data_IF_028146463168
#
_entry.id   IF_028146463168
#
_cell.length_a   1.000
_cell.length_b   1.000
_cell.length_c   1.000
_cell.angle_alpha   90.00
_cell.angle_beta   90.00
_cell.angle_gamma   90.00
#
_symmetry.space_group_name_H-M   'P 1'
#
loop_
_entity.id
_entity.type
_entity.pdbx_description
1 polymer ?
#
# COMPACT_ATOMS: atom_id res chain seq x y z
N UNK A 1 -52.84 -4.36 -5.61
CA UNK A 1 -52.14 -3.05 -4.86
C UNK A 1 -51.30 -3.10 -3.79
N UNK A 2 -51.52 -4.58 -2.44
CA UNK A 2 -50.32 -4.55 -1.38
C UNK A 2 -49.28 -5.06 -1.98
N UNK A 3 -49.49 -5.83 -3.03
CA UNK A 3 -48.14 -7.08 -3.40
C UNK A 3 -47.05 -5.89 -3.86
N UNK A 4 -47.62 -4.80 -4.97
CA UNK A 4 -46.39 -3.92 -5.52
C UNK A 4 -45.78 -3.06 -5.12
N UNK A 5 -46.28 -2.63 -3.59
CA UNK A 5 -46.09 -2.22 -2.50
C UNK A 5 -45.06 -2.48 -1.88
N UNK A 6 -45.20 -3.77 -1.67
CA UNK A 6 -44.05 -4.93 -0.43
C UNK A 6 -42.76 -4.85 -1.63
N UNK A 7 -43.04 -5.20 -2.93
CA UNK A 7 -41.91 -5.47 -3.84
C UNK A 7 -41.38 -4.40 -3.97
N UNK A 8 -41.84 -3.50 -3.87
CA UNK A 8 -40.96 -1.99 -4.24
C UNK A 8 -40.08 -1.37 -2.94
N UNK A 9 -40.64 -1.76 -1.43
CA UNK A 9 -40.57 -1.62 -0.47
C UNK A 9 -39.22 -2.44 -0.11
N UNK A 10 -39.25 -3.58 -0.48
CA UNK A 10 -38.48 -5.10 -0.45
C UNK A 10 -37.03 -4.22 -1.18
N UNK A 11 -37.46 -3.82 -2.22
CA UNK A 11 -36.17 -3.42 -3.48
C UNK A 11 -35.44 -2.43 -3.09
N UNK A 12 -36.51 -1.28 -2.39
CA UNK A 12 -35.39 0.02 -2.23
C UNK A 12 -35.00 -0.34 -0.57
N UNK A 13 -35.40 -1.55 0.20
CA UNK A 13 -34.33 -1.77 1.28
C UNK A 13 -33.36 -2.56 0.75
N UNK A 14 -33.19 -3.78 -0.33
CA UNK A 14 -32.40 -4.24 -0.88
C UNK A 14 -31.19 -2.93 -1.56
N UNK A 15 -31.51 -2.40 -2.01
CA UNK A 15 -31.57 -1.17 -2.83
C UNK A 15 -30.58 -0.05 -1.81
N UNK A 16 -31.23 -0.09 -0.73
CA UNK A 16 -31.07 0.72 0.84
C UNK A 16 -29.69 -0.05 1.53
N UNK A 17 -29.65 -1.47 1.45
CA UNK A 17 -29.17 -2.20 1.84
C UNK A 17 -27.56 -2.86 1.44
N UNK A 18 -28.13 -2.95 -0.03
CA UNK A 18 -27.05 -3.70 -1.18
C UNK A 18 -25.41 -3.12 -0.32
N UNK A 19 -24.97 -1.86 -0.26
CA UNK A 19 -23.44 -1.82 0.17
C UNK A 19 -23.36 -2.46 1.75
N UNK A 20 -24.26 -2.89 2.62
CA UNK A 20 -24.42 -3.74 3.70
C UNK A 20 -24.13 -4.97 3.55
N UNK A 21 -23.94 -5.68 2.77
CA UNK A 21 -24.32 -7.15 2.20
C UNK A 21 -23.08 -7.65 1.65
N UNK A 22 -21.83 -7.06 1.73
CA UNK A 22 -20.37 -7.88 1.33
C UNK A 22 -20.69 -8.16 2.83
N UNK A 23 -20.30 -9.55 2.81
CA UNK A 23 -20.38 -10.46 3.78
C UNK A 23 -19.27 -11.41 3.97
N UNK A 24 -18.26 -11.71 2.88
CA UNK A 24 -17.33 -12.30 2.52
C UNK A 24 -15.95 -11.83 2.25
N UNK A 25 -14.99 -12.31 2.28
CA UNK A 25 -13.31 -11.60 1.50
C UNK A 25 -13.50 -12.19 0.61
N UNK A 26 -14.34 -12.88 -0.71
CA UNK A 26 -14.82 -13.31 -1.52
C UNK A 26 -15.36 -12.63 -2.51
N UNK A 27 -16.29 -11.53 -1.86
CA UNK A 27 -16.42 -10.77 -2.52
C UNK A 27 -15.92 -9.49 -2.75
N UNK A 28 -14.67 -9.46 -2.03
CA UNK A 28 -13.42 -8.35 -2.30
C UNK A 28 -12.23 -8.45 -3.39
N UNK A 29 -12.16 -9.82 -2.72
CA UNK A 29 -10.90 -10.45 -4.20
C UNK A 29 -11.58 -11.07 -5.23
N UNK A 30 -10.88 -10.68 -6.42
CA UNK A 30 -11.30 -11.38 -7.99
C UNK A 30 -10.81 -13.20 -7.71
N UNK A 31 -11.49 -13.94 -7.15
CA UNK A 31 -11.13 -15.03 -7.68
C UNK A 31 -10.76 -15.94 -8.46
N UNK A 32 -11.88 -15.56 -9.82
CA UNK A 32 -12.25 -15.58 -11.00
C UNK A 32 -10.43 -15.90 -11.27
N UNK A 33 -9.70 -14.81 -11.42
CA UNK A 33 -8.41 -14.35 -11.78
C UNK A 33 -7.47 -14.86 -10.96
N UNK A 34 -7.38 -14.86 -9.73
CA UNK A 34 -6.57 -15.26 -8.49
C UNK A 34 -7.18 -16.45 -7.71
N UNK A 35 -7.91 -17.77 -8.12
CA UNK A 35 -7.83 -18.73 -6.93
C UNK A 35 -7.11 -18.56 -5.81
N UNK A 36 -6.30 -17.63 -5.08
CA UNK A 36 -5.93 -18.03 -3.92
C UNK A 36 -6.11 -19.04 -2.80
N UNK A 37 -7.78 -18.73 -2.89
CA UNK A 37 -8.48 -20.31 -1.72
C UNK A 37 -7.78 -21.10 -2.54
N UNK A 38 -7.50 -21.48 -4.12
CA UNK A 38 -7.44 -23.30 -4.02
C UNK A 38 -5.83 -23.18 -4.12
N UNK A 39 -5.39 -23.37 -3.30
CA UNK A 39 -4.05 -23.55 -3.59
C UNK A 39 -3.55 -24.78 -4.42
N UNK A 40 -3.96 -25.92 -4.39
CA UNK A 40 -3.77 -26.99 -5.22
C UNK A 40 -4.27 -26.68 -6.77
N UNK A 41 -5.05 -25.84 -7.34
CA UNK A 41 -5.36 -25.26 -8.32
C UNK A 41 -3.99 -25.39 -9.53
N UNK A 42 -4.00 -26.27 -10.27
CA UNK A 42 -2.21 -25.89 -11.20
C UNK A 42 -2.25 -24.47 -11.88
N UNK A 43 -3.59 -23.76 -12.25
CA UNK A 43 -3.63 -21.76 -13.05
C UNK A 43 -2.98 -21.35 -11.87
N UNK A 44 -3.56 -21.59 -10.58
CA UNK A 44 -2.86 -20.50 -9.24
C UNK A 44 -1.55 -21.33 -8.90
N UNK A 45 -0.95 -22.63 -8.82
CA UNK A 45 0.47 -22.81 -8.88
C UNK A 45 0.89 -22.39 -10.08
N UNK A 46 0.67 -22.40 -11.10
CA UNK A 46 1.72 -21.49 -12.35
C UNK A 46 1.84 -20.30 -12.04
N UNK A 47 0.87 -19.25 -11.70
CA UNK A 47 0.64 -17.90 -11.71
C UNK A 47 1.91 -17.76 -10.68
N UNK A 48 1.79 -18.48 -9.04
CA UNK A 48 2.65 -18.34 -8.32
C UNK A 48 4.09 -18.21 -8.68
N UNK A 49 4.21 -19.45 -9.05
CA UNK A 49 5.63 -19.78 -9.97
C UNK A 49 6.27 -17.96 -10.96
N UNK A 50 5.37 -17.74 -11.64
CA UNK A 50 5.58 -16.60 -12.51
C UNK A 50 6.09 -15.70 -11.50
N UNK A 51 4.60 -14.98 -10.75
CA UNK A 51 4.85 -14.15 -9.40
C UNK A 51 6.47 -14.16 -8.66
N UNK A 52 6.74 -15.56 -8.30
CA UNK A 52 7.64 -15.49 -7.13
C UNK A 52 8.91 -14.91 -8.26
N UNK A 53 8.89 -15.47 -9.50
CA UNK A 53 10.05 -15.22 -10.05
C UNK A 53 10.42 -13.56 -10.59
N UNK A 54 9.29 -13.08 -10.87
CA UNK A 54 8.89 -11.51 -10.87
C UNK A 54 9.52 -10.69 -9.51
N UNK A 55 8.89 -11.40 -8.60
CA UNK A 55 9.50 -10.90 -7.73
C UNK A 55 10.91 -10.66 -7.36
N UNK A 56 11.42 -11.79 -7.57
CA UNK A 56 12.84 -12.07 -7.47
C UNK A 56 13.77 -11.54 -8.50
N UNK A 57 13.18 -11.38 -9.40
CA UNK A 57 14.18 -10.32 -11.09
C UNK A 57 13.79 -8.81 -10.36
N UNK A 58 13.02 -8.45 -9.95
CA UNK A 58 12.23 -7.63 -10.48
C UNK A 58 11.96 -6.38 -8.78
N UNK A 59 11.93 -7.03 -7.94
CA UNK A 59 11.42 -6.31 -6.65
C UNK A 59 10.27 -5.79 -6.69
N UNK A 60 9.78 -6.31 -7.27
CA UNK A 60 8.17 -5.72 -7.43
C UNK A 60 7.74 -6.81 -8.21
N UNK A 61 6.19 -7.14 -7.70
CA UNK A 61 5.29 -7.79 -8.29
C UNK A 61 3.85 -7.23 -8.40
N UNK A 62 3.52 -7.13 -9.79
CA UNK A 62 1.31 -6.51 -9.87
C UNK A 62 0.90 -7.22 -10.06
N UNK A 63 -0.55 -7.15 -9.71
CA UNK A 63 -1.53 -8.21 -9.82
C UNK A 63 -2.82 -7.31 -10.22
N UNK A 64 -2.63 -6.72 -11.40
CA UNK A 64 -4.02 -6.00 -11.49
C UNK A 64 -5.57 -6.63 -11.94
N UNK A 65 -6.45 -6.15 -11.17
CA UNK A 65 -7.81 -6.16 -11.00
C UNK A 65 -8.12 -7.39 -9.89
N UNK A 66 -7.31 -7.45 -8.84
CA UNK A 66 -6.99 -8.26 -7.91
C UNK A 66 -8.06 -7.78 -6.62
N UNK A 67 -8.54 -6.88 -6.67
CA UNK A 67 -9.89 -6.74 -6.12
C UNK A 67 -10.94 -7.09 -7.62
N UNK A 68 -12.16 -7.04 -7.23
CA UNK A 68 -13.48 -7.34 -7.44
C UNK A 68 -14.28 -5.76 -8.22
N UNK A 69 -14.70 -5.74 -9.00
CA UNK A 69 -15.13 -4.35 -9.23
C UNK A 69 -16.02 -3.66 -8.03
N UNK A 70 -16.64 -4.57 -8.05
CA UNK A 70 -17.62 -4.34 -6.68
C UNK A 70 -16.80 -4.02 -5.22
N UNK A 71 -16.02 -5.00 -4.81
CA UNK A 71 -15.09 -4.49 -4.01
C UNK A 71 -14.59 -3.70 -3.80
N UNK A 72 -13.69 -2.90 -5.05
CA UNK A 72 -12.93 -2.26 -5.00
C UNK A 72 -14.02 -0.59 -4.73
N UNK A 73 -15.09 -0.79 -5.33
CA UNK A 73 -15.88 0.13 -4.89
C UNK A 73 -16.42 0.66 -3.69
N UNK A 74 -16.58 -0.29 -3.20
CA UNK A 74 -17.01 -0.57 -1.10
C UNK A 74 -15.85 -0.31 -0.50
N UNK A 75 -14.53 -0.82 -1.11
CA UNK A 75 -13.38 -0.06 -0.16
C UNK A 75 -13.22 1.68 -0.94
N UNK A 76 -13.06 1.94 -1.72
CA UNK A 76 -13.15 3.63 -2.56
C UNK A 76 -14.20 4.43 -1.17
N UNK A 77 -15.22 3.88 -1.08
CA UNK A 77 -16.50 4.38 -0.33
C UNK A 77 -16.20 4.37 1.08
N UNK A 78 -15.65 3.53 1.68
CA UNK A 78 -15.73 3.43 2.91
C UNK A 78 -14.04 3.99 3.16
N UNK A 79 -13.18 4.30 2.73
CA UNK A 79 -12.13 4.93 2.59
C UNK A 79 -12.11 6.48 2.85
N UNK A 80 -12.72 7.01 1.75
CA UNK A 80 -13.14 8.43 1.54
C UNK A 80 -14.30 8.57 2.68
N UNK A 81 -14.99 7.90 3.07
CA UNK A 81 -15.82 8.28 4.28
C UNK A 81 -14.90 8.69 6.04
N UNK A 82 -14.04 8.00 5.30
CA UNK A 82 -13.36 8.23 6.95
C UNK A 82 -12.16 8.83 6.58
N UNK A 83 -11.84 9.68 5.46
CA UNK A 83 -10.80 10.42 5.19
C UNK A 83 -10.70 11.64 5.92
N UNK A 84 -11.08 12.23 6.95
CA UNK A 84 -11.35 13.35 7.80
C UNK A 84 -10.80 12.82 8.78
N UNK A 85 -10.74 11.38 9.20
CA UNK A 85 -10.30 11.24 10.42
C UNK A 85 -8.65 10.52 10.37
N UNK A 86 -8.36 10.93 8.94
CA UNK A 86 -6.68 10.44 8.58
C UNK A 86 -5.86 11.72 9.35
N UNK A 87 -4.95 10.89 10.07
CA UNK A 87 -3.61 12.03 10.69
C UNK A 87 -3.22 12.90 9.48
N UNK A 88 -2.72 13.74 9.52
CA UNK A 88 -2.08 14.60 8.10
C UNK A 88 -0.79 15.44 8.91
N UNK A 89 0.22 14.86 8.25
CA UNK A 89 1.77 15.10 8.76
C UNK A 89 2.25 15.19 7.44
N UNK A 90 3.60 16.40 7.35
CA UNK A 90 4.42 16.79 6.64
C UNK A 90 5.63 16.26 7.38
N UNK A 91 6.45 15.44 6.84
CA UNK A 91 7.85 15.01 7.57
C UNK A 91 8.60 15.35 7.01
N UNK A 92 9.92 16.02 7.09
CA UNK A 92 11.54 16.46 5.87
C UNK A 92 12.56 15.51 6.58
N UNK A 93 13.05 15.19 5.82
CA UNK A 93 14.25 14.06 5.40
C UNK A 93 15.18 13.85 4.43
N UNK A 94 15.90 12.92 4.61
CA UNK A 94 16.73 12.32 3.32
C UNK A 94 16.46 11.10 2.89
N UNK A 95 16.45 10.73 2.03
CA UNK A 95 16.00 9.32 0.98
C UNK A 95 16.62 7.86 2.15
N UNK A 96 17.18 8.05 3.14
CA UNK A 96 17.98 7.26 3.54
C UNK A 96 17.24 6.83 4.65
N UNK A 97 16.66 7.78 5.29
CA UNK A 97 15.98 7.91 6.46
C UNK A 97 16.72 7.39 7.70
N UNK A 98 17.68 7.87 7.98
CA UNK A 98 18.97 7.93 8.65
C UNK A 98 19.36 9.30 8.90
N UNK A 99 19.89 9.43 10.41
CA UNK A 99 20.74 10.56 10.64
C UNK A 99 22.24 10.19 10.18
N UNK A 100 23.19 10.94 9.52
CA UNK A 100 24.53 10.83 8.91
C UNK A 100 25.12 11.32 9.65
N UNK A 101 26.30 11.43 9.55
CA UNK A 101 27.49 11.97 10.34
C UNK A 101 27.00 13.24 9.94
N UNK A 102 28.04 14.46 11.48
CA UNK A 102 27.39 15.59 11.45
C UNK A 102 28.92 16.60 10.16
N UNK A 103 29.90 15.89 9.89
CA UNK A 103 31.06 16.37 8.72
C UNK A 103 31.27 15.88 7.40
N UNK A 104 29.86 15.56 7.07
CA UNK A 104 29.84 14.89 5.64
C UNK A 104 29.64 16.33 4.38
N UNK A 105 30.14 15.99 3.31
CA UNK A 105 29.87 17.54 2.61
C UNK A 105 28.46 18.33 2.37
N UNK A 106 28.26 19.18 1.89
CA UNK A 106 26.76 19.85 1.82
C UNK A 106 26.16 18.69 0.76
N UNK A 107 26.44 18.67 -0.55
CA UNK A 107 26.06 17.79 -1.79
C UNK A 107 25.73 16.14 -1.05
N UNK A 108 25.88 15.79 -0.10
CA UNK A 108 25.85 14.22 0.46
C UNK A 108 23.86 13.98 0.37
N UNK A 109 24.10 12.77 -0.23
CA UNK A 109 22.30 12.72 -0.38
C UNK A 109 21.68 12.62 1.47
N UNK A 110 22.81 12.25 2.36
CA UNK A 110 22.08 12.37 3.41
C UNK A 110 22.16 13.05 4.12
N UNK A 111 22.41 14.52 3.32
CA UNK A 111 22.14 16.17 4.04
C UNK A 111 21.17 16.62 2.60
N UNK A 112 20.85 16.06 1.49
CA UNK A 112 20.13 16.52 0.73
C UNK A 112 18.17 16.13 1.05
N UNK A 113 17.84 16.76 1.90
CA UNK A 113 16.67 16.64 2.32
C UNK A 113 15.51 17.50 1.58
N UNK A 114 14.02 16.45 1.37
CA UNK A 114 12.91 17.07 1.22
C UNK A 114 11.97 16.52 1.82
N UNK A 115 10.57 16.87 2.15
CA UNK A 115 9.49 16.96 2.35
C UNK A 115 8.57 15.15 1.72
N UNK A 116 8.00 14.83 2.91
CA UNK A 116 6.88 13.74 2.21
C UNK A 116 5.38 14.84 3.23
N UNK A 117 4.74 14.76 2.59
CA UNK A 117 2.71 15.30 2.84
C UNK A 117 2.32 14.02 2.52
N UNK A 118 1.07 13.63 3.40
CA UNK A 118 0.42 13.07 3.42
C UNK A 118 -0.61 12.84 4.69
N UNK A 119 -2.06 12.26 4.76
CA UNK A 119 -2.72 11.78 5.33
C UNK A 119 -2.57 10.40 5.59
N UNK A 120 -2.79 9.49 7.03
CA UNK A 120 -2.97 8.14 7.01
C UNK A 120 -4.01 7.93 8.15
N UNK A 121 -5.05 7.00 7.81
CA UNK A 121 -6.04 6.67 8.33
C UNK A 121 -5.23 5.45 9.02
N UNK A 122 -5.48 5.31 10.37
CA UNK A 122 -4.54 3.96 11.27
C UNK A 122 -5.76 3.18 11.64
N UNK A 123 -4.61 1.74 11.21
CA UNK A 123 -5.89 0.47 11.70
C UNK A 123 -6.96 0.44 12.75
N UNK A 124 -6.95 0.85 13.65
CA UNK A 124 -7.85 1.20 14.71
C UNK A 124 -9.07 1.83 14.86
N UNK A 125 -8.84 2.59 13.46
CA UNK A 125 -9.81 3.36 12.89
C UNK A 125 -11.00 3.26 11.93
N UNK A 126 -9.96 1.82 11.43
CA UNK A 126 -10.49 1.14 9.94
C UNK A 126 -11.87 0.11 10.93
N UNK A 127 -13.13 0.13 10.42
CA UNK A 127 -14.13 -0.97 11.22
C UNK A 127 -13.45 -1.72 10.96
N UNK A 128 -14.37 -2.75 11.61
CA UNK A 128 -13.94 -4.09 11.94
C UNK A 128 -14.47 -5.12 11.33
N UNK A 129 -15.64 -5.13 10.44
CA UNK A 129 -16.39 -5.08 9.55
C UNK A 129 -15.64 -5.10 7.90
N UNK A 130 -14.79 -4.06 8.10
CA UNK A 130 -14.40 -3.27 6.67
C UNK A 130 -13.49 -4.53 5.62
N UNK A 131 -13.60 -4.93 4.88
CA UNK A 131 -13.14 -5.58 3.68
C UNK A 131 -11.52 -5.42 3.65
N UNK A 132 -10.98 -4.54 3.95
CA UNK A 132 -9.20 -4.12 4.49
C UNK A 132 -9.28 -5.35 5.39
N UNK A 133 -9.89 -5.21 6.58
CA UNK A 133 -9.50 -5.97 7.61
C UNK A 133 -10.02 -7.92 7.57
N UNK A 134 -10.95 -7.63 6.47
CA UNK A 134 -11.32 -9.06 5.80
C UNK A 134 -10.25 -9.82 4.99
N UNK A 135 -9.77 -9.01 3.97
CA UNK A 135 -8.44 -9.19 3.56
C UNK A 135 -7.05 -9.43 4.07
N UNK A 136 -6.98 -8.62 5.08
CA UNK A 136 -5.82 -8.89 5.76
C UNK A 136 -5.56 -10.25 6.74
N UNK A 137 -6.47 -10.72 7.14
CA UNK A 137 -6.63 -11.51 8.34
C UNK A 137 -6.79 -12.73 7.63
N UNK A 138 -7.03 -13.00 6.02
CA UNK A 138 -7.72 -14.21 5.53
C UNK A 138 -6.11 -15.13 5.34
N UNK A 139 -6.38 -16.15 5.85
CA UNK A 139 -4.96 -17.08 5.54
C UNK A 139 -5.02 -17.26 4.22
N UNK A 140 -5.55 -17.82 3.11
CA UNK A 140 -5.15 -17.70 1.25
C UNK A 140 -4.40 -16.54 0.72
N UNK A 141 -5.13 -15.38 1.48
CA UNK A 141 -4.40 -14.27 1.19
C UNK A 141 -3.01 -13.95 1.66
N UNK A 142 -2.67 -14.37 3.15
CA UNK A 142 -1.38 -14.17 3.62
C UNK A 142 -0.39 -15.30 3.13
N UNK A 143 -0.65 -16.52 2.86
CA UNK A 143 -0.18 -17.92 2.46
C UNK A 143 0.31 -17.13 0.89
N UNK A 144 -0.56 -17.02 -0.05
CA UNK A 144 -0.55 -15.96 -1.34
C UNK A 144 0.91 -14.87 -1.22
N UNK A 145 0.69 -14.00 -0.41
CA UNK A 145 1.70 -13.26 -0.21
C UNK A 145 3.18 -13.81 -0.15
N UNK A 146 2.97 -14.65 1.11
CA UNK A 146 3.86 -15.49 1.65
C UNK A 146 5.13 -16.15 0.24
N UNK A 147 3.92 -16.78 -0.36
CA UNK A 147 4.82 -17.53 -1.94
C UNK A 147 5.34 -16.54 -2.28
N UNK A 148 4.29 -15.71 -2.65
CA UNK A 148 5.12 -14.84 -3.86
C UNK A 148 6.93 -14.25 -3.56
N UNK A 149 6.25 -13.38 -2.33
CA UNK A 149 7.97 -12.77 -1.65
C UNK A 149 8.99 -14.61 -1.26
N UNK A 150 8.27 -15.31 -1.36
CA UNK A 150 9.58 -16.23 -0.90
C UNK A 150 9.70 -16.76 0.13
N UNK A 151 9.05 -16.17 0.97
CA UNK A 151 9.69 -16.08 2.41
C UNK A 151 8.48 -16.32 3.24
N UNK A 152 8.44 -17.10 4.74
CA UNK A 152 7.08 -16.95 5.29
C UNK A 152 8.02 -18.33 6.43
N UNK A 153 7.15 -18.24 7.74
CA UNK A 153 5.91 -17.50 8.07
C UNK A 153 5.56 -16.00 8.02
N UNK A 154 4.45 -15.73 7.67
CA UNK A 154 4.14 -14.27 7.74
C UNK A 154 2.81 -14.30 9.10
N UNK A 155 3.48 -13.20 9.76
CA UNK A 155 2.54 -12.73 10.66
C UNK A 155 2.12 -11.38 10.57
N UNK A 156 0.74 -11.37 11.01
CA UNK A 156 0.17 -9.73 11.28
C UNK A 156 1.30 -8.98 12.28
N UNK A 157 1.52 -7.40 11.47
CA UNK A 157 2.17 -6.90 12.24
C UNK A 157 1.68 -6.19 13.48
N UNK A 158 1.94 -6.49 14.56
CA UNK A 158 1.89 -6.38 16.20
C UNK A 158 1.47 -4.66 16.70
N UNK A 159 1.57 -3.71 15.57
CA UNK A 159 1.68 -2.81 16.01
C UNK A 159 0.07 -2.10 15.50
N UNK A 160 -0.69 -1.65 16.69
CA UNK A 160 -2.02 -1.72 16.69
C UNK A 160 -3.06 -0.12 15.81
N UNK A 161 -1.88 0.48 15.48
CA UNK A 161 -2.16 1.58 14.37
C UNK A 161 -1.89 1.55 13.18
N UNK A 162 -0.63 0.10 12.71
CA UNK A 162 0.45 0.23 11.67
C UNK A 162 0.06 -1.10 11.15
N UNK A 163 -0.53 -1.87 11.51
CA UNK A 163 -1.32 -3.39 11.12
C UNK A 163 -1.61 -3.03 9.33
N UNK A 164 -2.58 -2.03 9.34
CA UNK A 164 -3.56 -1.48 8.02
C UNK A 164 -2.93 -0.29 8.19
N UNK A 165 -2.55 0.62 7.14
CA UNK A 165 -2.84 1.81 6.95
C UNK A 165 -3.50 1.99 5.53
N UNK A 166 -4.56 3.34 5.62
CA UNK A 166 -5.01 4.23 4.21
C UNK A 166 -3.91 5.34 4.40
N UNK A 167 -3.49 5.31 2.95
CA UNK A 167 -2.91 6.62 2.72
C UNK A 167 -3.77 7.58 1.89
N UNK A 168 -4.39 8.56 2.62
CA UNK A 168 -4.69 9.51 2.23
C UNK A 168 -4.53 10.70 1.60
N UNK A 169 -4.18 10.95 0.29
CA UNK A 169 -3.70 11.98 -0.15
C UNK A 169 -4.45 12.81 -0.92
N UNK A 170 -4.09 13.98 -0.40
CA UNK A 170 -5.01 15.24 -1.13
C UNK A 170 -4.35 15.74 -2.46
N UNK A 171 -4.77 17.19 -2.59
CA UNK A 171 -4.28 18.16 -3.41
C UNK A 171 -2.55 18.47 -3.00
N UNK A 172 -1.11 18.67 -3.85
CA UNK A 172 -0.23 19.07 -3.00
C UNK A 172 0.02 17.62 -2.67
N UNK A 173 -0.03 17.26 -2.00
CA UNK A 173 0.48 16.03 -1.07
C UNK A 173 1.34 14.78 -1.77
N UNK A 174 2.99 14.84 -1.45
CA UNK A 174 3.65 13.83 -2.22
C UNK A 174 4.71 13.14 -1.61
N UNK A 175 5.64 12.00 -1.92
CA UNK A 175 6.38 11.20 -0.92
C UNK A 175 7.35 11.47 -1.74
N UNK A 176 8.43 12.51 -0.81
CA UNK A 176 10.13 12.32 -1.61
C UNK A 176 10.65 10.71 -1.72
N UNK A 177 11.61 11.25 -2.57
CA UNK A 177 12.16 10.20 -3.06
C UNK A 177 12.98 9.20 -1.61
N UNK A 178 12.81 8.10 -1.02
CA UNK A 178 13.22 7.38 -0.55
C UNK A 178 13.23 6.01 -0.52
N UNK A 179 14.11 5.21 0.19
CA UNK A 179 14.07 3.76 0.52
C UNK A 179 13.32 3.44 1.77
N UNK A 180 12.53 2.42 1.61
CA UNK A 180 12.19 1.74 3.06
C UNK A 180 13.00 1.14 3.90
N UNK A 181 12.95 1.20 4.77
CA UNK A 181 13.25 0.30 6.15
C UNK A 181 12.57 -1.16 6.02
N UNK A 182 11.59 -1.57 5.68
CA UNK A 182 10.78 -2.72 5.82
C UNK A 182 11.53 -3.79 4.88
N UNK A 183 11.14 -5.09 4.99
CA UNK A 183 11.34 -6.23 3.61
C UNK A 183 10.76 -6.06 3.02
N UNK A 184 9.62 -5.55 3.16
CA UNK A 184 8.48 -5.19 1.31
C UNK A 184 7.22 -4.62 2.10
N UNK A 185 6.97 -4.33 1.20
CA UNK A 185 5.55 -3.52 1.10
C UNK A 185 4.25 -4.46 0.58
N UNK A 186 3.10 -4.64 0.81
CA UNK A 186 1.90 -5.19 0.36
C UNK A 186 1.09 -3.91 0.17
N UNK A 187 0.42 -3.82 -0.79
CA UNK A 187 -0.10 -2.35 -1.13
C UNK A 187 -1.84 -3.12 -2.17
N UNK A 188 -2.95 -1.73 -2.14
CA UNK A 188 -3.79 -2.20 -3.11
C UNK A 188 -4.09 -0.54 -3.32
N UNK A 189 -3.65 -0.54 -4.68
CA UNK A 189 -4.73 1.22 -5.25
C UNK A 189 -6.06 1.09 -4.90
N UNK A 190 -6.36 1.86 -4.73
CA UNK A 190 -8.08 1.86 -4.28
C UNK A 190 -8.29 3.14 -5.34
N UNK A 191 -7.90 4.32 -5.39
CA UNK A 191 -8.19 5.28 -5.95
C UNK A 191 -7.10 6.00 -7.07
N UNK A 192 -7.35 6.44 -7.60
CA UNK A 192 -5.94 7.39 -8.64
C UNK A 192 -6.41 8.79 -8.06
N UNK A 193 -5.26 9.80 -8.32
CA UNK A 193 -5.53 11.50 -8.13
C UNK A 193 -6.57 11.63 -9.89
N UNK A 194 -6.64 12.60 -9.71
CA UNK A 194 -7.12 13.35 -11.11
C UNK A 194 -5.37 13.60 -11.88
N UNK A 195 -4.52 13.85 -11.24
CA UNK A 195 -3.29 14.05 -12.28
C UNK A 195 -1.80 13.79 -10.72
N UNK A 196 -0.82 13.29 -11.51
CA UNK A 196 -0.08 13.58 -10.46
C UNK A 196 -0.14 11.60 -9.65
N UNK A 197 0.62 11.41 -9.00
CA UNK A 197 0.37 10.29 -7.92
C UNK A 197 1.00 9.49 -8.17
N UNK A 198 2.21 9.44 -9.07
CA UNK A 198 2.46 8.27 -9.62
C UNK A 198 3.92 7.73 -9.30
N UNK A 199 3.72 6.58 -9.09
CA UNK A 199 4.43 5.78 -8.15
C UNK A 199 6.52 5.29 -8.93
N UNK A 200 7.28 6.16 -8.96
CA UNK A 200 8.20 6.17 -9.75
C UNK A 200 9.29 5.81 -8.75
N UNK A 201 10.08 4.72 -9.29
CA UNK A 201 11.13 3.76 -8.91
C UNK A 201 12.31 3.73 -9.67
N UNK A 202 13.62 3.63 -8.82
CA UNK A 202 15.05 3.28 -9.53
C UNK A 202 15.83 1.69 -9.06
N UNK A 203 15.22 0.43 -9.54
CA UNK A 203 15.00 -0.25 -9.07
C UNK A 203 16.89 -0.93 -8.90
N UNK A 204 17.02 -1.51 -7.46
CA UNK A 204 17.89 -1.93 -6.91
C UNK A 204 19.71 -0.90 -6.75
N UNK A 205 19.12 0.69 -7.16
CA UNK A 205 20.34 1.13 -7.11
C UNK A 205 21.48 1.03 -5.95
N UNK A 206 20.76 0.68 -5.01
CA UNK A 206 21.69 0.29 -3.51
C UNK A 206 21.98 -1.45 -3.37
N UNK A 207 22.79 -1.88 -2.47
CA UNK A 207 22.92 -3.09 -1.94
C UNK A 207 23.02 -2.89 -0.62
N UNK A 208 23.38 -3.98 0.15
CA UNK A 208 23.41 -4.29 1.39
C UNK A 208 25.28 -4.02 1.79
N UNK A 209 26.22 -3.70 0.93
CA UNK A 209 27.26 -3.38 0.92
C UNK A 209 27.70 -1.82 0.71
N UNK A 210 26.82 -1.31 -0.45
CA UNK A 210 27.05 -0.47 -1.32
C UNK A 210 25.99 0.73 -1.05
N UNK A 211 25.96 1.97 -0.63
CA UNK A 211 25.02 2.72 -0.35
C UNK A 211 24.40 3.59 -1.48
N UNK A 212 25.44 3.97 -2.72
CA UNK A 212 25.46 4.26 -4.07
C UNK A 212 24.74 5.69 -3.72
N UNK A 213 25.64 6.09 -3.01
CA UNK A 213 25.67 7.50 -3.33
C UNK A 213 25.90 8.73 -4.09
N UNK A 214 26.71 8.32 -4.64
CA UNK A 214 26.60 9.13 -6.24
C UNK A 214 25.64 9.01 -6.55
N UNK A 215 24.87 8.08 -7.20
CA UNK A 215 24.02 7.63 -7.96
C UNK A 215 22.76 8.33 -7.19
N UNK A 216 22.41 8.06 -6.61
CA UNK A 216 21.63 8.83 -5.35
C UNK A 216 21.50 10.32 -5.62
N UNK A 217 22.40 10.97 -4.99
CA UNK A 217 23.41 12.39 -5.11
C UNK A 217 22.90 12.34 -6.81
N UNK A 218 22.96 12.30 -7.86
CA UNK A 218 22.53 12.44 -9.05
C UNK A 218 21.15 12.03 -9.28
N UNK A 219 20.32 10.96 -9.43
CA UNK A 219 18.73 11.34 -8.90
C UNK A 219 18.10 12.20 -8.13
N UNK A 220 18.61 12.46 -6.95
CA UNK A 220 17.76 13.73 -6.20
C UNK A 220 18.30 15.21 -6.83
N UNK A 221 19.35 15.51 -7.96
CA UNK A 221 19.55 16.21 -8.51
C UNK A 221 18.94 16.87 -9.80
N UNK A 222 18.03 15.49 -10.12
CA UNK A 222 16.91 15.66 -11.27
C UNK A 222 17.56 14.52 -12.15
N UNK A 223 18.44 13.95 -12.17
CA UNK A 223 18.31 12.52 -13.51
C UNK A 223 17.03 11.84 -13.43
N UNK A 224 16.55 11.61 -14.35
CA UNK A 224 15.51 11.07 -14.89
C UNK A 224 16.12 9.50 -15.55
N UNK A 225 17.28 9.08 -16.40
CA UNK A 225 17.54 8.25 -16.93
C UNK A 225 16.98 6.84 -16.76
N UNK A 226 17.25 6.28 -15.49
CA UNK A 226 17.01 5.16 -14.83
C UNK A 226 15.71 5.16 -14.04
N UNK A 227 14.89 6.37 -14.32
CA UNK A 227 13.84 6.29 -13.51
C UNK A 227 12.65 5.59 -14.24
N UNK A 228 11.71 4.67 -13.78
CA UNK A 228 10.85 4.20 -14.57
C UNK A 228 9.44 4.47 -13.37
N UNK A 229 8.39 4.14 -13.84
CA UNK A 229 6.86 4.22 -13.17
C UNK A 229 5.95 2.96 -13.21
N UNK A 230 6.08 2.96 -12.23
CA UNK A 230 4.97 1.67 -11.93
C UNK A 230 3.72 1.78 -12.29
N UNK A 231 2.81 1.14 -13.30
CA UNK A 231 1.14 1.15 -14.02
C UNK A 231 1.18 -0.01 -12.80
N UNK A 232 -0.09 0.56 -11.78
CA UNK A 232 -0.59 -0.06 -10.73
C UNK A 232 -2.14 0.77 -10.77
N UNK A 233 -2.97 -0.07 -11.96
CA UNK A 233 -4.22 0.84 -11.94
C UNK A 233 -5.09 0.16 -10.57
N UNK A 234 -6.79 1.47 -10.07
CA UNK A 234 -7.57 0.83 -9.35
C UNK A 234 -7.65 -0.26 -9.11
N UNK A 235 -7.55 -0.85 -7.94
CA UNK A 235 -7.65 -2.54 -7.57
C UNK A 235 -6.77 -3.90 -7.98
N UNK A 236 -5.41 -2.88 -8.16
CA UNK A 236 -4.26 -3.73 -8.37
C UNK A 236 -3.28 -4.08 -7.00
N UNK A 237 -3.27 -5.06 -6.62
CA UNK A 237 -2.34 -5.85 -5.57
C UNK A 237 -1.11 -5.40 -6.36
N UNK A 238 -0.54 -4.71 -5.21
CA UNK A 238 1.48 -4.66 -5.48
C UNK A 238 2.37 -4.87 -4.22
N UNK A 239 3.14 -5.75 -4.44
CA UNK A 239 4.12 -6.57 -3.76
C UNK A 239 5.43 -5.61 -4.04
N UNK A 240 6.18 -5.21 -2.99
CA UNK A 240 7.08 -4.19 -3.48
C UNK A 240 8.79 -4.62 -2.34
N UNK A 241 10.20 -4.18 -2.63
CA UNK A 241 10.93 -4.52 -1.99
C UNK A 241 11.12 -3.32 -1.92
N UNK A 242 11.36 -1.97 -1.24
CA UNK A 242 11.87 -0.60 -1.02
C UNK A 242 13.16 -0.66 -0.36
N UNK A 243 13.83 -1.50 0.14
CA UNK A 243 15.10 -1.53 0.68
C UNK A 243 16.35 -1.16 -0.10
N UNK A 244 16.53 -1.76 -1.90
CA UNK A 244 16.97 -1.29 -1.96
C UNK A 244 17.09 -0.46 -3.44
N UNK A 245 15.57 -0.77 -3.79
CA UNK A 245 14.86 0.21 -4.55
C UNK A 245 14.49 1.77 -3.46
N UNK A 246 15.06 2.64 -4.64
CA UNK A 246 14.74 4.38 -4.20
C UNK A 246 13.49 4.68 -4.72
N UNK A 247 12.40 5.02 -4.35
CA UNK A 247 11.14 5.11 -4.96
C UNK A 247 10.42 6.67 -4.49
N UNK A 248 9.23 7.16 -4.93
CA UNK A 248 8.68 8.43 -4.37
C UNK A 248 7.25 8.25 -5.40
N UNK A 249 6.58 9.48 -4.53
CA UNK A 249 5.03 9.24 -5.06
C UNK A 249 4.70 11.03 -5.74
N UNK A 250 5.04 11.44 -7.16
CA UNK A 250 4.87 12.72 -7.89
C UNK A 250 3.70 12.91 -6.95
N UNK A 251 3.62 14.30 -6.95
CA UNK A 251 2.81 15.46 -6.47
C UNK A 251 1.30 15.39 -6.83
N UNK A 252 0.55 15.50 -5.98
CA UNK A 252 -1.21 15.00 -6.81
C UNK A 252 -1.38 16.58 -6.89
N UNK A 253 -2.15 16.76 -7.80
CA UNK A 253 -3.29 17.63 -8.53
C UNK A 253 -4.44 17.25 -8.58
N UNK A 254 -5.35 18.38 -8.16
CA UNK A 254 -6.71 17.97 -8.02
C UNK A 254 -7.21 17.37 -6.83
N UNK A 255 -8.63 17.51 -7.12
CA UNK A 255 -9.69 17.66 -5.67
C UNK A 255 -9.99 16.15 -5.63
N UNK A 256 -9.39 14.88 -6.36
CA UNK A 256 -9.63 13.57 -5.96
C UNK A 256 -8.54 13.04 -5.12
N UNK A 257 -8.93 12.86 -4.39
CA UNK A 257 -8.37 11.97 -3.38
C UNK A 257 -7.30 10.84 -3.76
N UNK A 258 -6.14 10.53 -3.96
CA UNK A 258 -5.06 9.64 -4.32
C UNK A 258 -5.32 8.61 -2.94
N UNK A 259 -5.96 7.49 -2.86
CA UNK A 259 -6.22 6.32 -2.01
C UNK A 259 -5.28 4.89 -2.37
N UNK A 260 -4.23 4.60 -0.92
CA UNK A 260 -3.97 3.65 -1.44
C UNK A 260 -3.69 1.99 -0.10
N UNK A 261 -3.98 1.18 0.31
CA UNK A 261 -4.33 0.34 1.50
C UNK A 261 -3.01 -0.10 1.36
N UNK A 262 -2.35 0.03 2.57
CA UNK A 262 -0.80 -1.04 2.76
C UNK A 262 -0.98 -1.82 4.25
N UNK A 263 -0.79 -2.93 4.02
CA UNK A 263 -0.98 -4.34 4.81
C UNK A 263 0.16 -4.67 5.35
N UNK A 264 1.06 -4.38 6.56
CA UNK A 264 1.44 -4.62 7.28
C UNK A 264 1.83 -6.15 7.68
N UNK A 265 2.67 -7.00 7.35
CA UNK A 265 3.51 -8.04 7.53
C UNK A 265 4.92 -8.10 8.14
N UNK A 266 5.10 -9.04 8.85
CA UNK A 266 6.21 -9.53 9.74
C UNK A 266 6.98 -10.93 9.71
N UNK A 267 8.08 -11.03 9.41
CA UNK A 267 8.71 -12.67 9.55
C UNK A 267 8.96 -12.61 10.51
N UNK A 268 8.72 -12.25 11.87
CA UNK A 268 8.57 -12.30 12.99
C UNK A 268 7.11 -11.95 13.40
N UNK A 269 6.87 -13.18 14.77
CA UNK A 269 5.81 -12.74 15.74
C UNK A 269 6.38 -11.35 16.37
N UNK A 270 5.12 -10.94 16.82
CA UNK A 270 4.98 -9.41 17.46
C UNK A 270 5.99 -8.62 17.25
N UNK A 271 5.97 -8.12 16.09
CA UNK A 271 7.16 -7.14 15.58
C UNK A 271 6.04 -5.98 15.30
N UNK A 272 6.56 -4.71 15.84
CA UNK A 272 5.59 -3.25 16.14
C UNK A 272 6.68 -2.75 16.13
N UNK A 273 5.80 -1.27 16.32
CA UNK A 273 6.86 0.09 15.92
C UNK A 273 6.78 0.53 17.03
N UNK A 274 7.62 1.34 16.85
CA UNK A 274 8.31 2.17 18.63
C UNK A 274 7.14 3.52 18.65
N UNK A 275 6.78 4.05 19.90
CA UNK A 275 5.99 4.98 20.12
C UNK A 275 6.53 6.43 19.12
N UNK A 276 7.50 6.36 19.20
CA UNK A 276 8.57 7.77 18.17
C UNK A 276 7.61 7.48 16.47
N UNK A 277 8.46 6.44 16.18
CA UNK A 277 7.08 6.13 14.65
C UNK A 277 5.94 6.41 14.77
N UNK A 278 4.89 5.80 15.57
CA UNK A 278 3.33 6.09 16.02
C UNK A 278 2.96 7.57 16.21
N UNK A 279 4.29 7.96 16.70
CA UNK A 279 3.93 9.53 16.80
C UNK A 279 4.27 10.41 15.53
N UNK A 280 5.39 10.00 14.99
CA UNK A 280 4.88 10.37 13.95
C UNK A 280 4.53 10.54 12.30
N UNK A 281 3.74 9.02 12.96
CA UNK A 281 3.02 8.69 11.33
C UNK A 281 1.48 8.75 11.65
N UNK A 282 0.88 8.93 12.93
CA UNK A 282 -0.11 8.98 13.33
C UNK A 282 -0.80 10.16 14.52
N UNK A 283 -0.12 10.86 14.56
CA UNK A 283 0.01 11.67 16.15
C UNK A 283 -0.19 11.12 17.37
N UNK A 284 -0.16 9.97 17.61
CA UNK A 284 -0.44 9.39 18.85
C UNK A 284 0.09 7.98 18.62
N UNK A 285 0.49 7.72 20.08
CA UNK A 285 1.32 6.27 20.32
C UNK A 285 0.36 5.14 20.44
N UNK A 286 -1.23 5.56 21.00
CA UNK A 286 -1.83 4.26 21.48
C UNK A 286 -2.64 5.02 22.83
#
# INVERSE_FOLDING_TARGET
MWRLDLERKISDFIEKYKGYFMRTVQDFVNLELYPIDQPENPIMQAMLKAFQKQMKEEGVCVLPNFLSAPGLKNLVQESTALADKSFHSTVRGNAYLEEGPTDLPEDHPMKMEDTTSLGVLAYDQIPQESGLRLIYQWKPFVDFVAHIIGRGPLYEYACPLGAINVAIMKDQDYLRWHFDQSDFVVSINLQDPQEGGKFEYVRNIRSAADPRYNEVRELLRGNRKSVEVLENPPGCLVLFEGRYTIHRVTEIRGKMLRLIALYGYALAPNVTSTDFLREMRYGRTH
#
